data_IF_728626805675
#
_entry.id   IF_728626805675
#
_cell.length_a   1.000
_cell.length_b   1.000
_cell.length_c   1.000
_cell.angle_alpha   90.00
_cell.angle_beta   90.00
_cell.angle_gamma   90.00
#
_symmetry.space_group_name_H-M   'P 1'
#
loop_
_entity.id
_entity.type
_entity.pdbx_description
1 polymer ?
#
# COMPACT_ATOMS: atom_id res chain seq x y z
N UNK A 1 23.70 -19.94 -20.79
CA UNK A 1 22.52 -20.13 -19.92
C UNK A 1 23.41 -18.99 -18.78
N UNK A 2 22.67 -18.11 -18.51
CA UNK A 2 22.91 -17.44 -16.97
C UNK A 2 21.85 -18.70 -16.19
N UNK A 3 22.30 -19.27 -15.53
CA UNK A 3 21.73 -19.97 -14.39
C UNK A 3 21.16 -18.92 -13.32
N UNK A 4 19.53 -18.79 -13.06
CA UNK A 4 19.25 -17.72 -12.35
C UNK A 4 19.18 -18.07 -10.56
N UNK A 5 19.74 -16.71 -10.04
CA UNK A 5 20.06 -17.15 -8.31
C UNK A 5 18.72 -17.97 -7.83
N UNK A 6 19.06 -18.37 -6.38
CA UNK A 6 18.29 -18.77 -5.35
C UNK A 6 16.87 -17.91 -5.29
N UNK A 7 17.34 -16.28 -5.16
CA UNK A 7 16.70 -15.01 -4.86
C UNK A 7 16.00 -14.87 -6.12
N UNK A 8 16.67 -15.08 -7.77
CA UNK A 8 15.70 -14.81 -8.85
C UNK A 8 14.34 -15.91 -8.61
N UNK A 9 14.57 -16.78 -8.97
CA UNK A 9 13.65 -17.81 -8.43
C UNK A 9 12.82 -17.44 -7.81
N UNK A 10 12.73 -17.42 -6.25
CA UNK A 10 11.73 -17.23 -5.42
C UNK A 10 11.32 -15.83 -5.82
N UNK A 11 11.43 -14.52 -6.06
CA UNK A 11 11.22 -13.44 -6.70
C UNK A 11 9.93 -13.62 -7.80
N UNK A 12 10.04 -14.70 -8.56
CA UNK A 12 9.53 -15.46 -9.42
C UNK A 12 8.42 -15.41 -8.66
N UNK A 13 8.87 -16.67 -8.26
CA UNK A 13 7.39 -17.76 -7.32
C UNK A 13 6.62 -16.07 -6.29
N UNK A 14 7.16 -15.20 -5.76
CA UNK A 14 6.47 -14.52 -5.23
C UNK A 14 5.91 -13.47 -6.16
N UNK A 15 6.08 -13.44 -6.86
CA UNK A 15 5.32 -12.17 -8.07
C UNK A 15 4.56 -13.12 -8.62
N UNK A 16 4.42 -14.15 -8.94
CA UNK A 16 3.31 -15.24 -9.79
C UNK A 16 2.45 -15.43 -8.75
N UNK A 17 2.94 -15.74 -7.26
CA UNK A 17 1.87 -15.53 -6.02
C UNK A 17 0.93 -14.50 -6.11
N UNK A 18 1.70 -13.29 -5.82
CA UNK A 18 1.17 -12.53 -5.90
C UNK A 18 0.15 -11.68 -7.38
N UNK A 19 0.72 -11.76 -8.18
CA UNK A 19 -0.41 -12.23 -9.49
C UNK A 19 -1.62 -12.92 -9.34
N UNK A 20 -1.45 -14.10 -8.81
CA UNK A 20 -2.83 -15.39 -8.73
C UNK A 20 -3.69 -15.09 -7.58
N UNK A 21 -2.85 -13.86 -6.84
CA UNK A 21 -3.91 -13.97 -5.39
C UNK A 21 -4.76 -12.44 -5.49
N UNK A 22 -3.89 -11.58 -6.34
CA UNK A 22 -4.08 -10.04 -5.93
C UNK A 22 -5.57 -9.50 -7.27
N UNK A 23 -5.07 -10.08 -8.43
CA UNK A 23 -5.96 -10.01 -9.55
C UNK A 23 -7.10 -11.23 -9.80
N UNK A 24 -8.24 -10.99 -9.09
CA UNK A 24 -8.81 -11.19 -9.56
C UNK A 24 -10.29 -10.70 -9.62
N UNK A 25 -11.22 -11.44 -10.84
CA UNK A 25 -12.23 -11.46 -11.10
C UNK A 25 -13.62 -11.09 -10.08
N UNK A 26 -13.40 -11.30 -9.27
CA UNK A 26 -14.36 -11.27 -8.12
C UNK A 26 -13.64 -10.47 -7.05
N UNK A 27 -15.04 -10.20 -5.83
CA UNK A 27 -14.14 -9.75 -4.45
C UNK A 27 -13.05 -9.84 -3.99
N UNK A 28 -11.99 -9.03 -3.99
CA UNK A 28 -10.24 -9.39 -3.31
C UNK A 28 -11.01 -9.70 -1.73
N UNK A 29 -10.48 -11.40 -1.22
CA UNK A 29 -10.25 -11.44 0.11
C UNK A 29 -9.15 -10.40 0.94
N UNK A 30 -9.59 -9.94 2.13
CA UNK A 30 -8.62 -9.07 2.66
C UNK A 30 -7.70 -9.95 3.19
N UNK A 31 -7.66 -11.59 3.53
CA UNK A 31 -6.70 -12.42 3.84
C UNK A 31 -5.60 -12.64 2.88
N UNK A 32 -5.46 -12.28 2.03
CA UNK A 32 -4.90 -12.64 0.96
C UNK A 32 -3.88 -11.22 1.27
N UNK A 33 -4.33 -10.08 1.41
CA UNK A 33 -3.24 -9.07 1.71
C UNK A 33 -2.93 -9.75 3.07
N UNK A 34 -3.53 -10.06 4.18
CA UNK A 34 -3.13 -10.10 5.90
C UNK A 34 -1.82 -11.31 5.21
N UNK A 35 -2.10 -12.71 4.59
CA UNK A 35 -1.48 -13.60 5.12
C UNK A 35 -0.51 -14.10 3.61
N UNK A 36 -0.92 -13.20 2.94
CA UNK A 36 0.29 -13.56 1.56
C UNK A 36 0.51 -12.33 1.08
N UNK A 37 0.25 -11.38 0.78
CA UNK A 37 0.91 -10.01 0.48
C UNK A 37 1.97 -9.30 1.59
N UNK A 38 1.47 -9.49 2.58
CA UNK A 38 2.24 -8.32 3.76
C UNK A 38 3.73 -9.29 3.92
N UNK A 39 3.95 -10.78 4.12
CA UNK A 39 5.15 -11.44 4.30
C UNK A 39 5.59 -11.67 3.01
N UNK A 40 5.45 -11.31 1.74
CA UNK A 40 6.21 -11.26 0.99
C UNK A 40 6.77 -10.08 0.44
N UNK A 41 5.84 -8.61 0.82
CA UNK A 41 6.38 -7.62 0.90
C UNK A 41 7.48 -6.91 1.68
N UNK A 42 6.94 -7.73 3.07
CA UNK A 42 8.40 -7.43 4.55
C UNK A 42 9.20 -8.14 3.97
N UNK A 43 9.33 -9.32 3.13
CA UNK A 43 10.81 -9.78 2.94
C UNK A 43 11.18 -9.21 1.88
N UNK A 44 11.17 -8.93 0.94
CA UNK A 44 11.56 -8.02 -0.28
C UNK A 44 12.05 -6.64 0.14
N UNK A 45 10.95 -6.17 0.52
CA UNK A 45 11.28 -4.30 1.43
C UNK A 45 12.37 -3.96 2.58
N UNK A 46 11.59 -5.12 3.62
CA UNK A 46 12.02 -4.82 4.75
C UNK A 46 13.51 -4.44 5.23
N UNK A 47 12.96 -6.55 4.76
CA UNK A 47 13.96 -7.46 5.42
C UNK A 47 15.31 -7.55 4.24
N UNK A 48 14.69 -6.52 3.13
CA UNK A 48 15.94 -6.18 1.73
C UNK A 48 16.52 -7.34 0.75
N UNK A 49 15.49 -8.18 0.52
CA UNK A 49 15.72 -8.88 -0.52
C UNK A 49 15.94 -9.00 -1.55
N UNK A 50 15.33 -7.51 -1.69
CA UNK A 50 15.42 -6.95 -2.95
C UNK A 50 16.29 -6.32 -3.45
N UNK A 51 17.52 -5.41 -2.49
CA UNK A 51 18.45 -4.84 -2.85
C UNK A 51 19.44 -6.05 -2.85
N UNK A 52 19.36 -7.02 -2.07
CA UNK A 52 20.44 -8.00 -1.86
C UNK A 52 20.77 -8.67 -3.65
N UNK A 53 19.25 -8.84 -3.95
CA UNK A 53 19.48 -9.59 -5.45
C UNK A 53 19.85 -8.76 -6.57
N UNK A 54 19.50 -7.39 -6.03
CA UNK A 54 19.72 -6.42 -7.45
C UNK A 54 21.52 -5.96 -7.45
N UNK A 55 21.80 -6.12 -6.10
CA UNK A 55 23.33 -6.05 -5.99
C UNK A 55 23.88 -7.73 -6.62
N UNK A 56 23.41 -9.05 -6.86
CA UNK A 56 23.97 -9.83 -7.21
C UNK A 56 23.95 -10.36 -8.46
N UNK A 57 22.87 -9.63 -9.26
CA UNK A 57 22.65 -9.69 -10.89
C UNK A 57 22.92 -9.02 -11.35
N UNK A 58 23.53 -7.32 -10.41
CA UNK A 58 24.07 -6.25 -10.90
C UNK A 58 23.15 -5.17 -11.91
N UNK A 59 22.09 -5.34 -11.12
CA UNK A 59 21.05 -3.99 -12.03
C UNK A 59 20.35 -3.70 -11.16
N UNK A 60 19.73 -2.51 -11.45
CA UNK A 60 18.59 -1.46 -10.56
C UNK A 60 17.61 -2.23 -10.85
N UNK A 61 17.12 -2.53 -9.63
CA UNK A 61 15.56 -2.94 -9.09
C UNK A 61 14.51 -1.87 -8.81
N UNK A 62 13.74 -1.37 -9.55
CA UNK A 62 12.35 -0.47 -8.74
C UNK A 62 11.10 -0.68 -9.25
N UNK A 63 10.45 -0.18 -7.98
CA UNK A 63 8.94 -0.15 -7.96
C UNK A 63 7.96 0.98 -8.52
N UNK A 64 7.14 0.69 -9.10
CA UNK A 64 6.20 1.63 -9.50
C UNK A 64 5.58 2.38 -8.54
N UNK A 65 5.09 3.56 -8.11
CA UNK A 65 4.57 4.43 -7.22
C UNK A 65 3.71 5.32 -7.71
N UNK A 66 2.02 5.77 -7.27
CA UNK A 66 1.82 7.13 -6.78
C UNK A 66 2.58 7.89 -6.36
N UNK A 67 3.43 9.14 -7.25
CA UNK A 67 3.56 10.19 -6.55
C UNK A 67 2.64 11.41 -5.69
N UNK A 68 3.26 11.43 -4.68
CA UNK A 68 2.30 12.18 -3.36
C UNK A 68 2.71 13.35 -2.82
N UNK A 69 3.97 13.04 -3.75
CA UNK A 69 5.13 14.84 -2.78
C UNK A 69 4.36 16.17 -2.48
N UNK A 70 3.50 16.17 -3.99
CA UNK A 70 3.05 17.56 -3.61
C UNK A 70 2.15 17.61 -3.04
N UNK A 71 0.97 16.32 -2.84
CA UNK A 71 0.20 15.91 -1.86
C UNK A 71 0.35 16.46 -0.30
N UNK A 72 1.50 15.96 0.15
CA UNK A 72 2.02 16.04 1.51
C UNK A 72 2.71 17.28 1.54
N UNK A 73 3.09 17.91 0.58
CA UNK A 73 3.51 19.24 0.77
C UNK A 73 2.52 20.01 1.36
N UNK A 74 1.11 20.12 0.39
CA UNK A 74 -0.18 20.87 0.33
C UNK A 74 -0.60 20.76 1.67
N UNK A 75 -0.78 19.24 2.32
CA UNK A 75 -1.19 19.33 3.67
C UNK A 75 -0.54 19.59 4.75
N UNK A 76 0.90 20.13 4.86
CA UNK A 76 1.55 20.24 5.28
C UNK A 76 0.89 21.98 5.92
N UNK A 77 0.48 22.75 4.96
CA UNK A 77 0.22 23.57 4.84
C UNK A 77 -2.24 23.94 5.05
N UNK A 78 -2.20 23.20 5.03
CA UNK A 78 -4.14 23.21 5.74
C UNK A 78 -4.44 22.69 6.76
N UNK A 79 -3.38 23.38 7.71
CA UNK A 79 -4.18 23.13 9.06
C UNK A 79 -5.68 23.09 9.44
N UNK A 80 -6.18 22.10 9.95
CA UNK A 80 -7.74 21.89 10.08
C UNK A 80 -7.93 21.51 9.28
N UNK A 81 -8.23 21.28 8.01
CA UNK A 81 -8.96 21.37 6.75
C UNK A 81 -8.94 19.73 6.68
N UNK A 82 -8.30 19.28 6.23
CA UNK A 82 -8.09 17.86 6.05
C UNK A 82 -7.45 16.79 7.18
N UNK A 83 -8.58 15.70 7.61
CA UNK A 83 -8.08 15.22 8.96
C UNK A 83 -7.55 13.69 8.71
N UNK A 84 -7.60 13.13 7.32
CA UNK A 84 -7.17 12.03 7.18
C UNK A 84 -7.25 12.57 5.05
N UNK A 85 -5.70 11.70 5.11
CA UNK A 85 -5.14 11.59 3.58
C UNK A 85 -4.88 9.79 3.70
N UNK A 86 -4.68 9.35 2.16
CA UNK A 86 -4.45 8.03 2.07
C UNK A 86 -4.10 7.98 0.68
N UNK A 87 -3.09 7.62 -0.29
CA UNK A 87 -2.22 7.93 -1.07
C UNK A 87 -2.53 6.62 -2.15
N UNK A 88 -3.15 5.89 -1.82
CA UNK A 88 -3.88 4.55 -2.52
C UNK A 88 -3.06 4.17 -3.55
N UNK A 89 -3.30 3.88 -5.17
CA UNK A 89 -2.92 4.08 -6.38
C UNK A 89 -2.94 2.09 -6.20
N UNK A 90 -4.50 2.17 -6.30
CA UNK A 90 -4.41 0.46 -6.12
C UNK A 90 -5.69 0.19 -7.05
N UNK A 91 -5.96 -1.07 -7.65
CA UNK A 91 -6.96 -1.62 -8.27
C UNK A 91 -7.93 -2.20 -7.59
N UNK A 92 -9.26 -2.09 -6.67
CA UNK A 92 -10.10 -2.75 -6.26
C UNK A 92 -11.38 -2.40 -6.76
N UNK A 93 -11.86 -3.62 -6.35
CA UNK A 93 -13.32 -3.33 -6.69
C UNK A 93 -13.65 -2.80 -8.20
N UNK A 94 -12.69 -3.26 -9.14
CA UNK A 94 -12.94 -2.67 -10.14
C UNK A 94 -12.68 -1.15 -10.67
N UNK A 95 -12.15 -0.85 -9.77
CA UNK A 95 -11.86 1.01 -9.85
C UNK A 95 -10.32 1.02 -9.81
N UNK A 96 -9.61 2.13 -9.90
CA UNK A 96 -8.40 2.57 -9.93
C UNK A 96 -8.40 3.69 -9.07
N UNK A 97 -8.46 3.43 -7.54
CA UNK A 97 -8.41 3.85 -6.16
C UNK A 97 -7.17 4.97 -5.92
N UNK A 98 -7.54 5.97 -6.65
CA UNK A 98 -6.02 7.20 -6.88
C UNK A 98 -5.43 7.72 -5.33
N UNK A 99 -6.59 7.50 -4.79
CA UNK A 99 -6.30 8.61 -3.28
C UNK A 99 -7.62 8.49 -2.52
N UNK A 100 -7.53 8.57 -1.49
CA UNK A 100 -9.09 9.06 -0.42
C UNK A 100 -8.61 10.08 0.80
N UNK A 101 -9.27 10.92 0.67
CA UNK A 101 -9.22 12.34 1.46
C UNK A 101 -10.23 12.34 2.49
N UNK A 102 -10.26 12.92 3.42
CA UNK A 102 -11.75 13.14 4.53
C UNK A 102 -11.15 14.31 4.87
N UNK A 103 -12.45 15.61 4.61
CA UNK A 103 -12.36 16.93 4.77
C UNK A 103 -13.11 17.37 5.88
N UNK A 104 -13.70 18.58 6.70
CA UNK A 104 -14.08 19.03 7.19
C UNK A 104 -15.00 20.35 6.26
N UNK A 105 -14.52 20.69 5.40
CA UNK A 105 -14.75 21.17 4.15
C UNK A 105 -16.03 21.09 3.25
N UNK A 106 -16.86 21.99 3.33
CA UNK A 106 -18.15 21.32 2.03
C UNK A 106 -16.96 21.03 0.68
N UNK A 107 -18.00 20.23 0.15
CA UNK A 107 -17.29 19.66 -1.31
C UNK A 107 -18.16 20.68 -1.88
N UNK A 108 -16.95 21.42 -3.18
CA UNK A 108 -17.11 22.36 -3.91
C UNK A 108 -17.20 21.19 -5.22
N UNK A 109 -17.18 20.30 -5.40
CA UNK A 109 -16.98 19.69 -6.98
C UNK A 109 -15.77 19.15 -7.46
N UNK A 110 -14.86 20.07 -6.31
CA UNK A 110 -13.31 19.72 -6.70
C UNK A 110 -12.51 19.09 -5.36
N UNK A 111 -11.55 18.36 -6.03
CA UNK A 111 -10.74 17.49 -4.68
C UNK A 111 -9.60 19.05 -3.55
N UNK A 112 -9.97 19.08 -3.19
CA UNK A 112 -8.91 20.41 -1.77
C UNK A 112 -7.43 20.21 -2.32
N UNK A 113 -7.70 19.27 -2.30
CA UNK A 113 -5.83 18.94 -2.67
C UNK A 113 -5.59 18.53 -4.40
N UNK A 114 -5.93 18.89 -5.07
CA UNK A 114 -5.41 18.12 -6.85
C UNK A 114 -4.28 18.15 -7.18
N UNK A 115 -3.86 16.97 -7.21
CA UNK A 115 -2.74 16.74 -7.76
C UNK A 115 -3.09 15.13 -8.91
N UNK A 116 -2.29 15.92 -10.05
CA UNK A 116 -2.36 14.62 -11.11
C UNK A 116 -1.82 13.44 -10.47
N UNK A 117 -1.92 11.94 -11.00
CA UNK A 117 -2.14 11.25 -10.40
C UNK A 117 -0.56 10.81 -11.44
N UNK A 118 0.98 10.77 -11.11
CA UNK A 118 1.92 10.18 -11.69
C UNK A 118 2.83 9.18 -11.52
N UNK A 119 2.90 8.31 -12.06
CA UNK A 119 3.63 6.93 -11.53
C UNK A 119 5.37 7.36 -11.89
N UNK A 120 5.45 7.27 -10.37
CA UNK A 120 7.46 7.27 -10.48
C UNK A 120 7.89 5.54 -10.05
N UNK A 121 8.99 5.53 -10.96
CA UNK A 121 9.97 4.33 -10.30
C UNK A 121 10.63 5.12 -9.54
N UNK A 122 11.33 4.11 -8.10
CA UNK A 122 11.90 4.44 -7.16
C UNK A 122 12.46 3.34 -6.56
N UNK A 123 13.84 3.28 -6.09
CA UNK A 123 14.24 1.91 -5.49
C UNK A 123 13.60 1.84 -4.39
N UNK A 124 13.96 0.55 -3.90
CA UNK A 124 13.18 0.30 -2.56
C UNK A 124 13.42 1.20 -1.24
N UNK A 125 14.53 1.50 -1.46
CA UNK A 125 14.98 2.66 0.03
C UNK A 125 14.29 3.70 0.08
N UNK A 126 14.09 4.27 -1.31
CA UNK A 126 13.26 5.53 -1.89
C UNK A 126 11.81 5.09 -1.18
N UNK A 127 11.16 4.00 -2.00
CA UNK A 127 9.77 3.59 -1.93
C UNK A 127 9.42 3.24 -0.55
N UNK A 128 10.16 3.04 0.55
CA UNK A 128 10.13 3.05 1.96
C UNK A 128 9.82 3.95 2.83
N UNK A 129 10.34 5.69 2.07
CA UNK A 129 10.65 6.59 3.01
C UNK A 129 9.64 7.67 2.53
N UNK A 130 8.26 6.80 0.99
CA UNK A 130 7.45 7.36 0.69
C UNK A 130 6.07 8.25 2.02
N UNK A 131 5.67 9.03 2.11
CA UNK A 131 4.64 9.33 2.78
C UNK A 131 3.38 8.93 2.06
N UNK A 132 2.75 8.04 2.80
CA UNK A 132 1.67 7.52 2.57
C UNK A 132 0.04 7.50 2.74
N UNK A 133 -0.31 7.55 4.91
CA UNK A 133 -1.40 7.95 5.17
C UNK A 133 -0.95 9.35 6.04
N UNK A 134 -1.85 9.90 5.90
CA UNK A 134 -1.59 11.40 7.00
C UNK A 134 -3.38 11.05 7.72
N UNK A 135 -3.10 11.32 9.11
CA UNK A 135 -4.39 11.42 9.93
C UNK A 135 -4.10 11.88 11.21
N UNK A 136 -5.06 13.39 11.30
CA UNK A 136 -4.68 14.15 12.29
C UNK A 136 -3.33 14.60 13.20
N UNK A 137 -2.58 15.11 11.94
CA UNK A 137 -1.71 15.26 11.77
C UNK A 137 -0.26 14.58 11.90
N UNK A 138 -0.66 13.40 12.18
CA UNK A 138 0.28 12.51 12.00
C UNK A 138 0.49 12.04 10.65
N UNK A 139 1.58 11.70 10.08
CA UNK A 139 2.27 11.05 8.97
C UNK A 139 3.12 9.93 8.88
N UNK A 140 2.82 8.93 8.23
CA UNK A 140 3.25 7.36 8.22
C UNK A 140 3.99 7.25 6.46
N UNK A 141 4.87 7.33 6.70
CA UNK A 141 5.56 6.08 5.48
C UNK A 141 5.34 4.81 4.90
N UNK A 142 5.69 4.20 4.06
CA UNK A 142 5.16 3.19 3.44
C UNK A 142 5.70 2.00 3.86
N UNK A 143 7.60 2.67 4.91
CA UNK A 143 8.02 1.53 5.74
C UNK A 143 7.69 1.18 7.25
N UNK A 144 6.68 2.36 8.13
CA UNK A 144 5.91 1.98 9.05
C UNK A 144 4.69 1.31 9.05
N UNK A 145 4.05 1.05 7.89
CA UNK A 145 2.81 0.68 7.54
C UNK A 145 2.80 -0.49 7.22
N UNK A 146 4.12 -1.08 6.61
CA UNK A 146 4.28 -2.62 6.29
C UNK A 146 4.63 -3.50 7.44
N UNK A 147 5.86 -2.65 8.28
CA UNK A 147 6.08 -3.13 9.26
C UNK A 147 5.20 -3.39 10.58
N UNK A 148 4.15 -2.45 10.82
CA UNK A 148 3.03 -2.37 11.61
C UNK A 148 2.17 -3.36 11.49
N UNK A 149 2.02 -3.88 9.91
CA UNK A 149 1.11 -4.67 9.58
C UNK A 149 1.18 -6.28 10.10
N UNK A 150 2.90 -6.03 9.68
CA UNK A 150 3.42 -7.89 9.62
C UNK A 150 3.29 -8.27 11.00
N UNK A 151 3.89 -7.04 11.77
CA UNK A 151 4.02 -7.28 13.40
C UNK A 151 3.00 -7.71 13.89
N UNK A 152 1.63 -7.02 13.68
CA UNK A 152 0.16 -7.36 14.32
C UNK A 152 -0.32 -8.66 13.57
N UNK A 153 -0.48 -9.07 12.26
CA UNK A 153 -0.28 -10.16 11.57
C UNK A 153 0.14 -11.20 11.86
N UNK A 154 1.53 -11.37 12.19
CA UNK A 154 2.45 -12.13 12.42
C UNK A 154 2.45 -12.60 14.14
N UNK A 155 1.61 -12.17 14.89
CA UNK A 155 1.30 -12.47 16.34
C UNK A 155 2.21 -11.97 16.93
N UNK A 156 3.51 -11.35 16.65
CA UNK A 156 4.46 -10.94 17.04
C UNK A 156 4.35 -9.88 18.18
N UNK A 157 3.86 -9.57 19.31
CA UNK A 157 3.41 -8.74 20.03
C UNK A 157 4.95 -8.67 21.64
N UNK A 158 5.97 -8.78 20.53
CA UNK A 158 7.09 -8.92 21.57
C UNK A 158 7.89 -7.88 20.57
N UNK A 159 7.44 -6.96 20.46
CA UNK A 159 8.57 -5.58 20.43
C UNK A 159 9.51 -5.53 21.58
N UNK A 160 10.66 -5.87 21.73
CA UNK A 160 11.55 -5.75 23.19
C UNK A 160 11.33 -3.71 23.50
N UNK A 161 10.83 -2.82 21.77
CA UNK A 161 10.95 -1.90 22.42
C UNK A 161 9.55 -0.76 22.11
N UNK A 162 8.64 -1.47 22.45
CA UNK A 162 7.48 -1.48 22.45
C UNK A 162 7.32 0.31 23.45
N UNK A 163 7.83 0.59 24.55
CA UNK A 163 7.57 1.90 25.30
C UNK A 163 8.37 3.02 24.03
N UNK A 164 9.36 2.69 23.18
CA UNK A 164 10.07 3.56 22.31
C UNK A 164 8.95 4.09 21.09
N UNK A 165 7.73 2.42 21.14
CA UNK A 165 6.93 3.31 19.54
C UNK A 165 5.98 3.16 19.80
N UNK A 166 5.68 3.08 21.02
CA UNK A 166 3.83 3.71 21.50
C UNK A 166 3.39 4.48 21.13
N UNK A 167 4.16 5.47 20.87
CA UNK A 167 3.50 6.92 20.49
C UNK A 167 2.62 7.10 18.61
N UNK A 168 3.97 6.44 17.93
CA UNK A 168 3.51 6.17 16.49
C UNK A 168 2.46 4.88 16.47
N UNK A 169 2.88 4.02 16.64
CA UNK A 169 1.79 2.61 16.97
C UNK A 169 0.76 2.99 17.41
N UNK A 170 0.54 3.73 18.54
CA UNK A 170 -1.28 4.26 18.57
C UNK A 170 -1.59 5.20 17.45
N UNK A 171 -1.02 6.01 17.20
CA UNK A 171 -1.49 6.72 16.26
C UNK A 171 -1.60 6.31 14.95
N UNK A 172 -1.43 4.78 14.26
CA UNK A 172 -1.15 4.37 13.24
C UNK A 172 -2.65 3.66 13.50
N UNK A 173 -2.37 3.12 14.49
CA UNK A 173 -3.80 1.91 14.72
C UNK A 173 -5.36 2.76 14.80
N UNK A 174 -4.99 3.76 15.36
CA UNK A 174 -6.03 5.22 14.82
C UNK A 174 -6.17 5.53 13.43
N UNK A 175 -5.25 5.41 12.69
CA UNK A 175 -5.29 5.85 11.41
C UNK A 175 -6.32 4.64 10.84
N UNK A 176 -5.37 3.35 10.82
CA UNK A 176 -6.21 2.26 10.75
C UNK A 176 -7.46 2.08 10.62
N UNK A 177 -8.17 2.22 12.11
CA UNK A 177 -9.95 2.21 12.39
C UNK A 177 -10.36 3.50 12.18
N UNK A 178 -9.95 4.60 11.28
CA UNK A 178 -10.51 5.46 10.99
C UNK A 178 -11.05 5.50 9.57
N UNK A 179 -10.48 4.98 8.48
CA UNK A 179 -11.00 4.52 7.44
C UNK A 179 -11.03 3.15 6.80
N UNK A 180 -12.05 2.52 6.35
CA UNK A 180 -12.29 1.69 6.03
C UNK A 180 -13.22 1.24 4.47
N UNK A 181 -12.29 0.60 3.83
CA UNK A 181 -12.96 0.63 2.35
C UNK A 181 -13.86 -1.19 2.19
N UNK A 182 -14.74 -1.29 1.45
CA UNK A 182 -15.65 -2.53 0.97
C UNK A 182 -16.52 -2.86 1.27
N UNK A 183 -17.47 -3.69 1.09
CA UNK A 183 -18.78 -3.81 1.50
C UNK A 183 -19.13 -4.75 1.97
N UNK A 184 -19.52 -4.82 3.29
CA UNK A 184 -19.37 -5.70 4.67
C UNK A 184 -20.96 -6.31 4.38
N UNK A 185 -21.74 -4.79 3.66
CA UNK A 185 -23.24 -5.20 4.05
C UNK A 185 -24.29 -5.82 2.51
N UNK A 186 -22.94 -6.31 1.63
CA UNK A 186 -23.42 -6.45 -0.26
C UNK A 186 -24.51 -5.22 -0.79
N UNK A 187 -24.17 -4.45 -0.43
CA UNK A 187 -24.75 -2.64 -1.13
C UNK A 187 -24.37 -2.79 -2.67
N UNK A 188 -25.31 -2.06 -3.47
CA UNK A 188 -25.31 -1.85 -4.87
C UNK A 188 -24.34 -1.02 -5.27
N UNK A 189 -24.54 -0.12 -4.55
CA UNK A 189 -24.17 1.40 -4.76
C UNK A 189 -22.70 1.72 -4.46
N UNK A 190 -22.33 2.26 -4.67
CA UNK A 190 -21.35 3.83 -4.61
C UNK A 190 -21.23 4.17 -3.41
N UNK A 191 -21.03 4.33 -2.31
CA UNK A 191 -21.67 4.73 -0.59
C UNK A 191 -20.85 5.18 -0.03
N UNK A 192 -21.30 6.07 1.12
CA UNK A 192 -20.75 6.32 2.13
C UNK A 192 -21.26 6.13 3.56
N UNK A 193 -20.25 5.25 4.25
CA UNK A 193 -21.40 5.36 5.38
C UNK A 193 -20.31 5.73 6.50
N UNK A 194 -21.00 6.57 7.37
CA UNK A 194 -20.00 6.96 8.96
C UNK A 194 -20.63 6.15 10.31
N UNK A 195 -20.49 5.69 10.88
CA UNK A 195 -20.31 5.01 11.90
C UNK A 195 -19.09 5.42 13.45
N UNK A 196 -19.88 6.66 13.99
CA UNK A 196 -18.91 6.97 14.94
C UNK A 196 -17.76 7.47 14.27
N UNK A 197 -16.22 7.07 14.84
CA UNK A 197 -15.13 7.69 14.22
C UNK A 197 -14.39 6.84 13.31
N UNK A 198 -15.31 6.17 12.43
CA UNK A 198 -14.98 5.46 11.53
C UNK A 198 -15.96 6.04 10.07
N UNK A 199 -15.07 5.96 8.74
CA UNK A 199 -15.19 5.83 7.63
C UNK A 199 -15.41 4.68 6.73
N UNK A 200 -16.74 4.25 6.43
CA UNK A 200 -16.65 3.10 5.76
C UNK A 200 -16.83 3.50 3.93
N UNK A 201 -16.14 3.37 3.36
CA UNK A 201 -16.10 3.57 1.65
C UNK A 201 -16.61 2.46 0.98
N UNK A 202 -17.85 2.53 0.65
CA UNK A 202 -18.28 0.98 -0.11
C UNK A 202 -18.18 1.06 -1.01
N UNK A 203 -17.33 -0.55 -1.60
CA UNK A 203 -17.18 -0.48 -2.76
C UNK A 203 -18.24 -1.90 -3.16
N UNK A 204 -19.02 -1.57 -4.48
CA UNK A 204 -19.72 -2.83 -4.85
C UNK A 204 -19.38 -4.23 -5.21
N UNK A 205 -18.34 -4.08 -5.77
CA UNK A 205 -18.15 -5.34 -5.85
C UNK A 205 -17.00 -6.07 -4.84
N UNK A 206 -16.67 -5.19 -3.96
CA UNK A 206 -15.98 -5.92 -2.62
C UNK A 206 -17.08 -6.49 -2.00
N UNK A 207 -17.76 -7.26 -2.21
CA UNK A 207 -19.01 -8.05 -1.31
C UNK A 207 -18.63 -8.77 -0.36
N UNK A 208 -18.84 -8.76 1.17
CA UNK A 208 -18.85 -9.56 1.86
C UNK A 208 -16.88 -9.61 2.51
N UNK A 209 -16.54 -8.39 2.38
CA UNK A 209 -15.30 -7.56 2.48
C UNK A 209 -15.00 -6.39 3.36
N UNK A 210 -13.92 -6.27 4.49
CA UNK A 210 -13.71 -4.92 4.56
C UNK A 210 -12.10 -4.98 4.80
N UNK A 211 -11.72 -3.88 4.43
CA UNK A 211 -9.97 -3.55 4.69
C UNK A 211 -10.11 -1.85 5.51
N UNK A 212 -8.90 -2.46 6.30
CA UNK A 212 -8.27 -0.97 6.63
C UNK A 212 -7.56 -0.61 5.71
N UNK A 213 -7.65 1.62 5.67
CA UNK A 213 -6.84 1.84 4.74
C UNK A 213 -5.00 1.42 4.67
N UNK A 214 -4.52 1.03 5.90
CA UNK A 214 -3.02 0.27 6.01
C UNK A 214 -2.86 -0.96 5.17
N UNK A 215 -4.11 -1.81 4.87
CA UNK A 215 -4.15 -3.00 4.22
C UNK A 215 -4.22 -2.71 2.53
N UNK A 216 -4.59 -1.50 2.38
CA UNK A 216 -4.81 -0.61 1.27
C UNK A 216 -3.14 -0.61 0.55
N UNK A 217 -2.81 0.37 1.62
CA UNK A 217 -1.09 0.60 1.31
C UNK A 217 -0.24 -0.52 1.21
N UNK A 218 -0.61 -1.60 1.93
CA UNK A 218 0.02 -2.86 1.63
C UNK A 218 0.10 -3.26 0.31
N UNK A 219 -1.39 -3.16 -0.24
CA UNK A 219 -1.88 -4.20 -1.15
C UNK A 219 -1.56 -2.64 -2.41
N UNK A 220 -1.50 -1.85 -2.40
CA UNK A 220 -0.46 -0.96 -3.41
C UNK A 220 0.84 -1.59 -3.29
N UNK A 221 1.52 -1.68 -2.41
CA UNK A 221 2.89 -2.38 -2.28
C UNK A 221 2.98 -3.27 -3.06
N UNK A 222 2.24 -4.31 -2.85
CA UNK A 222 2.17 -5.77 -3.69
C UNK A 222 2.41 -5.94 -4.80
N UNK A 223 1.29 -4.91 -5.16
CA UNK A 223 1.05 -4.31 -6.42
C UNK A 223 2.20 -4.01 -7.50
N UNK A 224 3.24 -2.76 -6.58
CA UNK A 224 3.80 -2.45 -6.76
C UNK A 224 5.22 -3.66 -7.31
N UNK A 225 5.32 -4.39 -6.21
CA UNK A 225 6.25 -5.94 -6.26
C UNK A 225 6.12 -6.87 -7.32
N UNK A 226 4.52 -6.95 -8.02
CA UNK A 226 3.80 -7.60 -8.71
C UNK A 226 4.20 -7.16 -10.26
N UNK A 227 4.71 -5.70 -10.49
CA UNK A 227 4.83 -4.78 -11.32
C UNK A 227 6.44 -4.12 -11.22
N UNK A 228 7.60 -4.88 -10.39
CA UNK A 228 9.04 -4.47 -10.64
C UNK A 228 9.52 -4.22 -12.00
N UNK A 229 10.65 -2.96 -12.44
CA UNK A 229 11.05 -2.80 -12.98
C UNK A 229 12.76 -3.07 -12.95
N UNK A 230 13.17 -3.61 -13.89
CA UNK A 230 14.73 -3.96 -14.27
C UNK A 230 15.17 -3.22 -15.21
N UNK A 231 16.19 -1.93 -14.93
CA UNK A 231 16.69 -1.20 -15.85
C UNK A 231 15.51 0.05 -16.35
N UNK A 232 14.56 -0.01 -16.08
CA UNK A 232 13.41 1.17 -16.50
C UNK A 232 12.52 0.24 -17.26
N UNK A 233 13.08 -1.03 -17.29
CA UNK A 233 12.13 -2.28 -18.90
C UNK A 233 11.43 -2.80 -17.26
N UNK A 234 9.50 -3.14 -17.63
CA UNK A 234 8.96 -3.78 -16.57
C UNK A 234 9.06 -5.26 -16.57
N UNK A 235 9.23 -6.15 -15.47
CA UNK A 235 9.23 -7.13 -15.68
C UNK A 235 8.10 -7.73 -15.61
N UNK A 236 7.86 -8.36 -16.82
CA UNK A 236 6.90 -9.15 -16.86
C UNK A 236 6.96 -10.96 -17.15
N UNK A 237 6.29 -11.66 -16.55
CA UNK A 237 6.19 -12.96 -16.26
C UNK A 237 7.75 -13.47 -16.20
N UNK A 238 8.69 -12.73 -15.60
CA UNK A 238 10.26 -13.81 -15.49
C UNK A 238 10.62 -13.48 -16.55
N UNK A 239 10.44 -13.42 -17.89
CA UNK A 239 11.53 -13.51 -19.05
C UNK A 239 12.35 -12.49 -19.40
N UNK A 240 12.33 -11.77 -18.68
CA UNK A 240 13.71 -10.66 -19.67
C UNK A 240 14.33 -9.81 -18.25
N UNK A 241 15.15 -10.15 -17.53
CA UNK A 241 16.33 -9.96 -16.48
C UNK A 241 17.41 -9.53 -17.53
N UNK A 242 16.93 -8.37 -18.49
CA UNK A 242 18.15 -7.55 -19.35
C UNK A 242 18.83 -6.87 -18.71
N UNK A 243 20.44 -7.38 -18.84
CA UNK A 243 21.32 -6.58 -19.03
C UNK A 243 21.48 -5.45 -19.51
#
# INVERSE_FOLDING_TARGET
>A
MNTKTELQKLLEEDISTLTETLICADALPPRYVRSIATPIVRRWLIDKQLNILAKEIGLTIELPILDTSLVFEKLSTLENKVNFYMAGGVYLGGEFISSIYHSSQEFSGEPIIYAEPNIILCPAEKFLTLKRVFHNGNIFNMNQIITFLSNKQGGVHFDKNYDKYKTWQVAIEKAANFLKLGNPYNEDKLSLSEEHDTILVVLPLEKGYEWNCLEIEVLSAAQSLANIYCNKVRLIDGHVWKE
#
